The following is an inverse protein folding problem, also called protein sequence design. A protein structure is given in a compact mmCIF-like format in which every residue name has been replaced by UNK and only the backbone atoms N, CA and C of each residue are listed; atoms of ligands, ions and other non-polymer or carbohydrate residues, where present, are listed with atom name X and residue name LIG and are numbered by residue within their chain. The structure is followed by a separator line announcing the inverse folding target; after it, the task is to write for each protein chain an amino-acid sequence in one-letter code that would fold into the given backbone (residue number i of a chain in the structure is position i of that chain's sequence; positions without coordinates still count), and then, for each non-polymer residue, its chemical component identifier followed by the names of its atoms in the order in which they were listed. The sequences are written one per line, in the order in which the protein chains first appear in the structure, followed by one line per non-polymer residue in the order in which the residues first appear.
data_IF_445911603376
#
_entry.id   IF_445911603376
#
_cell.length_a   1.000
_cell.length_b   1.000
_cell.length_c   1.000
_cell.angle_alpha   90.00
_cell.angle_beta   90.00
_cell.angle_gamma   90.00
#
_symmetry.space_group_name_H-M   'P 1'
#
loop_
_entity.id
_entity.type
_entity.pdbx_description
1 polymer ?
#
# COMPACT_ATOMS: atom_id res chain seq x y z
N UNK A 1 2.46 -15.53 -14.74
CA UNK A 1 2.48 -15.42 -13.38
C UNK A 1 1.70 -16.17 -12.68
N UNK A 2 2.06 -16.38 -11.63
CA UNK A 2 1.33 -17.73 -11.00
C UNK A 2 0.16 -16.75 -9.49
N UNK A 3 -0.81 -16.91 -10.04
CA UNK A 3 -1.60 -15.92 -8.67
C UNK A 3 -1.42 -16.60 -7.43
N UNK A 4 -1.64 -16.16 -6.69
CA UNK A 4 -0.62 -16.63 -5.09
C UNK A 4 -1.86 -16.58 -4.35
N UNK A 5 -2.46 -17.61 -4.06
CA UNK A 5 -3.72 -17.59 -2.73
C UNK A 5 -3.52 -17.61 -0.99
N UNK A 6 -3.21 -16.23 -0.84
CA UNK A 6 -3.59 -16.93 0.87
C UNK A 6 -4.18 -15.73 1.59
N UNK A 7 -4.88 -16.27 2.75
CA UNK A 7 -5.92 -15.18 3.60
C UNK A 7 -5.65 -14.24 3.74
N UNK A 8 -3.84 -14.08 3.95
CA UNK A 8 -3.50 -12.75 4.15
C UNK A 8 -1.95 -12.81 3.55
N UNK A 9 -1.25 -12.15 3.33
CA UNK A 9 0.04 -11.80 2.06
C UNK A 9 0.64 -10.72 3.18
N UNK A 10 2.01 -11.19 3.69
CA UNK A 10 2.92 -10.08 4.18
C UNK A 10 3.99 -9.54 3.49
N UNK A 11 3.94 -8.07 2.72
CA UNK A 11 4.87 -7.49 1.71
C UNK A 11 6.35 -7.16 3.35
N UNK A 12 7.16 -7.67 2.44
CA UNK A 12 8.63 -7.01 3.31
C UNK A 12 9.97 -7.40 2.41
N UNK A 13 10.84 -5.90 2.72
CA UNK A 13 11.58 -6.27 1.34
C UNK A 13 12.92 -6.49 2.71
N UNK A 14 13.74 -7.02 1.39
CA UNK A 14 15.16 -7.86 1.96
C UNK A 14 16.64 -6.76 1.18
N UNK A 15 16.92 -6.24 1.98
CA UNK A 15 18.37 -5.46 1.86
C UNK A 15 19.29 -6.25 2.43
N UNK A 16 21.24 -5.61 2.51
CA UNK A 16 22.22 -6.45 2.39
C UNK A 16 21.95 -6.43 3.95
N UNK A 17 21.19 -5.82 4.82
CA UNK A 17 21.33 -4.81 6.34
C UNK A 17 19.96 -6.27 7.15
N UNK A 18 19.32 -6.67 5.86
CA UNK A 18 18.47 -8.09 6.99
C UNK A 18 16.95 -7.66 5.70
N UNK A 19 15.85 -8.51 6.07
CA UNK A 19 14.79 -8.46 6.19
C UNK A 19 13.91 -8.05 6.88
N UNK A 20 12.66 -7.20 6.56
CA UNK A 20 11.88 -6.33 7.32
C UNK A 20 10.08 -6.07 6.53
N UNK A 21 9.65 -6.45 7.21
CA UNK A 21 8.05 -6.47 6.68
C UNK A 21 7.56 -5.11 7.19
N UNK A 22 6.93 -4.79 5.78
CA UNK A 22 6.06 -3.23 5.58
C UNK A 22 5.15 -3.10 6.18
N UNK A 23 4.51 -4.04 5.34
CA UNK A 23 2.43 -4.19 5.05
C UNK A 23 2.46 -5.88 5.33
N UNK A 24 0.83 -6.07 5.37
CA UNK A 24 0.23 -6.70 5.18
C UNK A 24 -1.01 -6.48 4.25
N UNK A 25 -1.25 -7.08 3.53
CA UNK A 25 -2.76 -7.09 2.68
C UNK A 25 -3.37 -8.47 2.35
N UNK A 26 -5.11 -8.56 1.90
CA UNK A 26 -5.42 -9.92 1.92
C UNK A 26 -7.13 -9.60 1.87
N UNK A 27 -8.00 -10.61 1.64
CA UNK A 27 -9.35 -10.60 1.09
C UNK A 27 -9.94 -11.03 2.79
N UNK A 28 -11.12 -10.11 2.70
CA UNK A 28 -12.28 -10.54 3.57
C UNK A 28 -12.98 -11.52 3.34
N UNK A 29 -13.38 -12.53 4.61
CA UNK A 29 -14.04 -14.16 3.39
C UNK A 29 -15.68 -13.18 3.70
N UNK A 30 -15.98 -12.47 4.57
CA UNK A 30 -17.28 -12.48 4.19
C UNK A 30 -18.06 -11.65 3.07
N UNK A 31 -17.04 -10.53 2.83
CA UNK A 31 -17.72 -9.53 1.71
C UNK A 31 -16.36 -9.30 0.58
N UNK A 32 -15.58 -10.31 0.53
CA UNK A 32 -14.34 -9.92 -0.36
C UNK A 32 -13.85 -8.38 -0.04
N UNK A 33 -14.47 -7.79 0.90
CA UNK A 33 -13.12 -6.74 1.42
C UNK A 33 -12.11 -6.80 1.17
N UNK A 34 -11.01 -5.22 0.48
CA UNK A 34 -10.00 -5.67 0.74
C UNK A 34 -9.28 -5.39 2.11
N UNK A 35 -8.52 -5.72 2.77
CA UNK A 35 -7.46 -4.53 3.86
C UNK A 35 -6.18 -5.25 3.32
N UNK A 36 -5.71 -3.67 4.17
CA UNK A 36 -4.20 -3.46 4.19
C UNK A 36 -3.98 -3.38 5.71
N UNK A 37 -3.18 -3.97 5.97
CA UNK A 37 -2.74 -3.43 7.85
C UNK A 37 -1.15 -2.81 7.62
N UNK A 38 -1.08 -1.86 8.34
CA UNK A 38 0.15 -1.61 8.51
C UNK A 38 0.73 -1.44 9.95
N UNK A 39 1.08 -2.45 10.49
CA UNK A 39 1.51 -2.69 11.68
C UNK A 39 3.24 -2.76 12.16
N UNK A 40 3.64 -2.86 11.19
CA UNK A 40 5.33 -3.37 11.45
C UNK A 40 6.03 -2.17 11.29
N UNK A 41 5.62 -0.47 11.57
CA UNK A 41 6.70 0.44 12.53
C UNK A 41 6.00 1.14 13.47
N UNK A 42 6.45 0.45 14.53
CA UNK A 42 6.17 0.49 16.08
C UNK A 42 6.43 2.24 16.55
N UNK A 43 5.40 3.61 15.44
CA UNK A 43 5.90 4.54 15.98
C UNK A 43 4.66 5.30 16.05
N UNK A 44 4.27 6.84 16.58
CA UNK A 44 3.15 7.31 16.16
C UNK A 44 3.15 7.78 14.84
N UNK A 45 1.24 8.02 14.66
CA UNK A 45 1.43 8.57 13.16
C UNK A 45 0.17 9.80 12.91
N UNK A 46 0.28 10.66 12.13
CA UNK A 46 -0.47 11.57 11.68
C UNK A 46 -1.51 11.05 10.75
N UNK A 47 -3.38 11.67 11.09
CA UNK A 47 -3.91 11.44 9.83
C UNK A 47 -4.25 12.48 9.28
N UNK A 48 -4.17 12.53 8.22
CA UNK A 48 -4.77 13.90 7.58
C UNK A 48 -5.40 13.47 5.63
N UNK A 49 -5.96 14.68 5.28
CA UNK A 49 -6.11 14.56 3.59
C UNK A 49 -5.18 15.09 3.01
N UNK A 50 -4.92 14.31 2.28
CA UNK A 50 -4.10 14.89 1.09
C UNK A 50 -4.72 15.45 -0.20
N UNK A 51 -4.75 16.32 -0.57
CA UNK A 51 -5.09 17.03 -2.23
C UNK A 51 -3.55 17.33 -2.98
N UNK A 52 -3.73 16.35 -4.52
CA UNK A 52 -2.69 16.65 -5.09
C UNK A 52 -3.16 16.15 -6.76
N UNK A 53 -2.11 16.43 -7.41
CA UNK A 53 -2.20 15.58 -8.62
C UNK A 53 -0.71 14.17 -8.58
N UNK A 54 -1.51 13.56 -8.46
CA UNK A 54 -0.69 11.85 -8.63
C UNK A 54 -0.07 12.25 -10.29
N UNK A 55 1.45 12.06 -10.40
CA UNK A 55 2.25 12.00 -11.17
C UNK A 55 2.40 10.39 -11.88
N UNK A 56 2.59 10.14 -12.94
CA UNK A 56 2.91 8.82 -13.48
C UNK A 56 3.17 7.57 -12.33
N UNK A 57 4.58 8.06 -11.73
CA UNK A 57 5.07 7.03 -10.97
C UNK A 57 4.58 6.95 -9.31
N UNK A 58 3.01 7.67 -9.36
CA UNK A 58 1.94 7.20 -8.70
C UNK A 58 2.51 8.10 -7.10
N UNK A 59 3.25 9.29 -7.01
CA UNK A 59 3.73 10.34 -6.29
C UNK A 59 2.82 11.79 -6.56
N UNK A 60 2.18 11.75 -5.79
CA UNK A 60 1.46 13.16 -5.24
C UNK A 60 2.31 14.79 -5.67
N UNK A 61 2.53 15.22 -6.26
CA UNK A 61 3.01 16.34 -6.54
C UNK A 61 1.73 17.43 -5.86
N UNK A 62 2.03 18.56 -5.82
CA UNK A 62 1.39 20.07 -5.04
C UNK A 62 0.54 19.23 -4.14
N UNK A 63 1.34 19.03 -3.03
CA UNK A 63 0.13 18.35 -1.34
C UNK A 63 -0.06 19.74 -0.74
N UNK A 64 -1.08 19.59 -0.86
CA UNK A 64 -2.08 20.04 0.84
C UNK A 64 -1.89 19.43 1.44
N UNK A 65 -1.41 18.75 2.37
CA UNK A 65 -1.31 17.92 3.35
C UNK A 65 -1.95 18.91 4.86
N UNK A 66 -3.48 18.22 5.34
CA UNK A 66 -4.36 19.04 6.38
C UNK A 66 -4.22 18.00 7.85
N UNK A 67 -3.31 17.17 8.12
CA UNK A 67 -3.63 16.77 9.48
C UNK A 67 -5.07 16.86 10.33
N UNK A 68 -5.71 16.09 11.03
CA UNK A 68 -6.86 16.11 11.64
C UNK A 68 -6.45 15.30 12.81
N UNK A 69 -5.97 14.24 13.15
CA UNK A 69 -5.73 13.38 14.28
C UNK A 69 -4.45 12.83 13.92
N UNK A 70 -3.99 12.59 15.14
CA UNK A 70 -2.86 11.34 15.71
C UNK A 70 -3.13 9.97 16.41
N UNK A 71 -1.96 8.99 15.66
CA UNK A 71 -2.48 7.75 16.51
C UNK A 71 -0.65 7.44 16.90
N UNK A 72 -1.21 6.14 17.58
CA UNK A 72 -0.46 5.43 18.50
C UNK A 72 -0.05 3.65 17.62
N UNK A 73 -1.53 3.50 17.42
CA UNK A 73 -1.87 2.26 17.08
C UNK A 73 -1.72 2.27 15.08
N UNK A 74 -1.26 0.93 15.20
CA UNK A 74 -0.79 0.18 13.50
C UNK A 74 -2.19 0.78 13.16
N UNK A 75 -2.70 1.36 11.70
CA UNK A 75 -3.88 1.22 11.24
C UNK A 75 -3.91 -0.27 10.03
N UNK A 76 -5.13 -0.20 9.99
CA UNK A 76 -5.55 -1.06 9.65
C UNK A 76 -6.65 -0.30 7.97
N UNK A 77 -6.34 -0.33 7.22
CA UNK A 77 -7.43 -0.20 5.87
C UNK A 77 -8.24 -0.79 5.20
N UNK A 78 -9.32 -0.60 5.00
CA UNK A 78 -9.92 -1.31 4.40
C UNK A 78 -11.32 -1.06 3.41
N UNK A 79 -11.04 -1.62 2.24
CA UNK A 79 -11.87 -1.29 1.11
C UNK A 79 -13.41 -2.38 0.61
N UNK A 80 -14.61 -1.79 0.72
CA UNK A 80 -15.26 -2.63 0.95
C UNK A 80 -15.72 -2.83 -0.88
N UNK A 81 -16.93 -4.24 -1.21
CA UNK A 81 -16.98 -3.76 -2.47
C UNK A 81 -17.94 -2.63 -3.30
N UNK A 82 -18.91 -1.95 -2.23
CA UNK A 82 -19.68 -1.04 -2.53
C UNK A 82 -19.13 0.39 -2.63
N UNK A 83 -17.43 0.00 -2.81
CA UNK A 83 -16.85 1.48 -2.70
C UNK A 83 -16.73 2.00 -1.33
N UNK A 84 -17.08 2.00 0.08
CA UNK A 84 -17.11 2.19 1.14
C UNK A 84 -15.92 1.49 1.49
N UNK A 85 -15.09 2.68 2.25
CA UNK A 85 -13.57 2.32 3.03
C UNK A 85 -13.65 3.31 4.16
N UNK A 86 -12.52 2.49 5.00
CA UNK A 86 -12.54 2.59 6.35
C UNK A 86 -11.08 2.62 6.85
N UNK A 87 -10.55 3.03 8.06
CA UNK A 87 -9.26 3.13 8.51
C UNK A 87 -10.20 2.49 10.09
N UNK A 88 -9.39 1.40 10.64
CA UNK A 88 -9.57 1.19 11.96
C UNK A 88 -8.24 1.36 12.52
N UNK A 89 -7.85 1.62 13.89
CA UNK A 89 -7.13 1.39 14.84
C UNK A 89 -7.40 0.41 15.94
N UNK A 90 -6.30 -0.65 16.28
CA UNK A 90 -6.62 -1.68 17.47
C UNK A 90 -7.70 -2.22 17.31
N UNK A 91 -8.54 -2.61 16.12
CA UNK A 91 -10.11 -3.23 16.67
C UNK A 91 -11.49 -2.59 16.19
N UNK A 92 -11.45 -1.19 16.47
CA UNK A 92 -12.20 -0.44 17.09
C UNK A 92 -11.95 -0.01 15.36
N UNK A 93 -13.22 0.08 14.56
CA UNK A 93 -13.39 0.69 13.05
C UNK A 93 -13.75 2.21 13.90
N UNK A 94 -12.60 3.07 13.49
CA UNK A 94 -13.14 4.40 13.78
C UNK A 94 -13.76 5.30 12.16
N UNK A 95 -15.41 4.92 11.97
CA UNK A 95 -15.88 5.40 11.18
C UNK A 95 -15.82 6.81 10.64
N UNK A 96 -14.82 8.19 11.34
CA UNK A 96 -15.04 9.36 11.28
C UNK A 96 -14.30 9.84 10.17
N UNK A 97 -13.76 9.11 9.43
CA UNK A 97 -13.49 9.49 7.92
C UNK A 97 -14.44 8.59 6.91
N UNK A 98 -15.64 8.42 6.56
CA UNK A 98 -16.62 8.01 5.88
C UNK A 98 -16.02 8.44 4.22
N UNK A 99 -15.33 7.53 3.63
CA UNK A 99 -14.96 7.38 2.69
C UNK A 99 -15.96 6.74 1.33
N UNK A 100 -16.47 7.02 0.62
CA UNK A 100 -17.39 6.57 -0.66
C UNK A 100 -16.41 6.40 -1.73
N UNK A 101 -15.54 5.56 -1.53
CA UNK A 101 -14.60 5.31 -3.52
C UNK A 101 -15.75 4.49 -4.41
N UNK A 102 -14.90 4.57 -5.86
CA UNK A 102 -15.81 3.78 -6.46
C UNK A 102 -15.74 2.03 -6.54
N UNK A 103 -17.24 1.63 -6.50
CA UNK A 103 -17.43 -0.05 -6.01
C UNK A 103 -16.09 -0.54 -6.65
N UNK A 104 -15.97 -2.07 -5.92
CA UNK A 104 -14.04 -2.69 -6.26
C UNK A 104 -14.57 -3.25 -8.23
N UNK A 105 -15.88 -3.77 -8.61
CA UNK A 105 -16.28 -3.99 -9.31
C UNK A 105 -15.85 -2.98 -10.61
N UNK A 106 -16.04 -1.26 -10.27
CA UNK A 106 -15.45 -0.61 -11.69
C UNK A 106 -14.51 0.04 -11.27
N UNK A 107 -13.35 -0.12 -10.12
CA UNK A 107 -12.34 0.26 -9.79
C UNK A 107 -11.32 -0.37 -11.02
N UNK A 108 -10.84 0.55 -11.78
CA UNK A 108 -9.96 0.58 -13.03
C UNK A 108 -8.41 1.12 -12.96
N UNK A 109 -8.09 2.39 -11.61
CA UNK A 109 -7.24 2.83 -10.97
C UNK A 109 -6.66 2.38 -9.70
N UNK A 110 -5.24 2.59 -9.27
CA UNK A 110 -5.04 2.60 -8.39
C UNK A 110 -5.52 2.46 -6.75
N UNK A 111 -5.62 1.52 -5.96
CA UNK A 111 -6.29 1.41 -4.46
C UNK A 111 -5.31 2.31 -3.78
N UNK A 112 -3.94 2.30 -3.53
CA UNK A 112 -3.46 3.21 -2.49
C UNK A 112 -2.15 2.98 -3.32
N UNK A 113 -1.18 4.02 -2.45
CA UNK A 113 0.29 3.91 -2.59
C UNK A 113 0.79 3.94 -1.18
N UNK A 114 1.84 3.10 -0.85
CA UNK A 114 2.44 2.86 0.08
C UNK A 114 4.08 3.10 0.24
N UNK A 115 4.29 4.10 0.74
CA UNK A 115 5.91 4.46 0.74
C UNK A 115 6.69 4.38 2.09
N UNK A 116 7.66 3.87 1.84
CA UNK A 116 8.36 3.57 3.35
C UNK A 116 10.19 3.76 3.02
N UNK A 117 10.31 4.53 4.25
CA UNK A 117 11.67 4.93 4.50
C UNK A 117 12.63 4.73 5.58
N UNK A 118 14.16 4.48 6.19
CA UNK A 118 14.08 3.93 6.77
C UNK A 118 13.64 2.36 7.02
N UNK A 119 14.19 1.63 6.25
CA UNK A 119 13.57 0.05 6.47
C UNK A 119 14.16 -0.63 8.02
N UNK A 120 15.13 -0.16 8.04
CA UNK A 120 15.99 -1.04 9.25
C UNK A 120 14.99 -0.96 10.50
N UNK A 121 14.02 0.48 11.12
CA UNK A 121 13.48 0.21 11.87
C UNK A 121 11.96 -0.65 11.86
N UNK A 122 11.86 -1.12 10.63
CA UNK A 122 10.58 -2.21 10.24
C UNK A 122 11.05 -3.42 11.19
N UNK A 123 9.83 -3.64 11.58
CA UNK A 123 9.80 -5.24 11.97
C UNK A 123 10.34 -5.89 11.12
N UNK A 124 11.48 -6.72 11.80
CA UNK A 124 12.55 -7.80 11.24
C UNK A 124 11.57 -9.25 11.06
N UNK A 125 11.71 -9.69 10.11
CA UNK A 125 11.29 -11.45 9.46
C UNK A 125 12.09 -11.90 9.61
N UNK A 126 11.74 -13.13 10.55
CA UNK A 126 13.17 -14.46 10.66
C UNK A 126 13.61 -14.90 9.20
N UNK A 127 14.65 -15.65 9.45
CA UNK A 127 15.38 -16.36 8.28
C UNK A 127 14.52 -17.49 7.89
N UNK A 128 13.82 -18.05 9.57
CA UNK A 128 12.96 -19.20 8.91
C UNK A 128 12.17 -18.81 7.78
N UNK A 129 11.14 -17.51 8.43
CA UNK A 129 10.16 -17.41 7.58
C UNK A 129 10.77 -16.65 6.06
N UNK A 130 11.37 -17.18 5.37
CA UNK A 130 11.92 -16.46 4.21
C UNK A 130 12.50 -17.60 3.50
N UNK A 131 12.89 -18.89 3.82
CA UNK A 131 13.21 -20.25 3.47
C UNK A 131 11.93 -20.94 3.22
N UNK A 132 10.44 -20.48 3.75
CA UNK A 132 9.60 -21.24 3.57
C UNK A 132 8.93 -20.75 2.26
N UNK A 133 8.09 -21.43 1.56
CA UNK A 133 7.19 -21.21 0.15
C UNK A 133 6.43 -20.01 0.39
N UNK A 134 7.03 -18.77 -0.07
CA UNK A 134 6.41 -17.87 0.14
C UNK A 134 4.42 -18.26 -0.27
N UNK A 135 4.25 -18.98 -1.01
CA UNK A 135 2.98 -19.08 -1.22
C UNK A 135 1.85 -19.95 -0.31
N UNK A 136 2.88 -20.70 1.04
CA UNK A 136 2.48 -21.59 1.92
C UNK A 136 2.16 -20.31 2.83
N UNK A 137 3.58 -19.69 3.36
CA UNK A 137 3.57 -18.52 4.44
C UNK A 137 2.52 -17.01 4.63
N UNK A 138 2.18 -17.08 2.71
CA UNK A 138 2.28 -15.71 2.82
C UNK A 138 3.08 -14.82 3.03
N UNK A 139 4.40 -14.43 2.87
CA UNK A 139 5.25 -13.76 3.12
C UNK A 139 6.48 -13.18 2.03
N UNK A 140 6.18 -12.49 1.35
CA UNK A 140 6.99 -11.61 -0.25
C UNK A 140 7.95 -10.63 0.39
N UNK A 141 9.21 -11.71 -0.12
CA UNK A 141 10.29 -10.56 0.43
C UNK A 141 10.87 -9.91 -1.12
N UNK A 142 10.69 -8.75 -0.98
CA UNK A 142 11.43 -8.33 -2.43
C UNK A 142 12.76 -8.01 -1.90
N UNK A 143 13.85 -8.36 -2.75
CA UNK A 143 15.05 -8.36 -2.61
C UNK A 143 15.55 -7.30 -3.43
N UNK A 144 17.09 -6.59 -2.44
CA UNK A 144 17.96 -5.72 -2.93
C UNK A 144 19.10 -5.92 -3.01
N UNK A 145 19.92 -6.15 -3.68
CA UNK A 145 21.81 -6.25 -3.54
C UNK A 145 21.82 -4.90 -3.48
N UNK A 146 21.42 -4.15 -2.64
CA UNK A 146 21.87 -2.58 -2.56
C UNK A 146 20.84 -2.11 -1.27
N UNK A 147 21.88 -1.72 -0.32
CA UNK A 147 21.08 -0.49 0.52
C UNK A 147 20.29 0.36 -0.67
N UNK A 148 19.53 0.47 0.33
CA UNK A 148 18.21 1.47 -0.14
C UNK A 148 17.89 2.37 1.11
N UNK A 149 17.84 4.02 0.36
CA UNK A 149 16.57 4.62 1.59
C UNK A 149 15.21 4.20 2.07
N UNK A 150 14.31 3.72 0.47
CA UNK A 150 13.19 3.28 0.84
C UNK A 150 12.74 2.60 -0.25
N UNK A 151 11.46 1.91 -0.53
CA UNK A 151 10.62 1.84 -1.33
C UNK A 151 9.36 2.23 -1.38
N UNK A 152 8.95 2.29 -2.66
CA UNK A 152 7.30 2.43 -3.06
C UNK A 152 6.71 1.59 -3.53
N UNK A 153 5.25 1.21 -2.73
CA UNK A 153 4.07 -0.32 -3.27
C UNK A 153 3.09 0.86 -3.81
N UNK A 154 2.37 0.14 -5.07
CA UNK A 154 1.23 0.55 -5.40
C UNK A 154 0.52 -0.35 -5.70
N UNK A 155 -0.61 -0.32 -5.04
CA UNK A 155 -1.66 -1.44 -5.32
C UNK A 155 -2.87 -1.53 -5.82
N UNK A 156 -2.77 -2.21 -6.86
CA UNK A 156 -3.65 -2.10 -8.14
C UNK A 156 -4.80 -3.71 -7.78
N UNK A 157 -6.30 -3.24 -8.43
CA UNK A 157 -7.00 -4.45 -8.56
C UNK A 157 -7.50 -4.25 -10.14
N UNK A 158 -6.53 -5.57 -10.94
CA UNK A 158 -6.66 -6.10 -11.87
C UNK A 158 -7.68 -7.21 -12.30
N UNK A 159 -7.76 -7.29 -13.63
CA UNK A 159 -8.41 -9.00 -14.03
C UNK A 159 -7.18 -9.89 -13.94
N UNK A 160 -7.88 -11.24 -13.72
CA UNK A 160 -6.83 -12.25 -13.72
C UNK A 160 -5.78 -12.31 -15.32
N UNK A 161 -6.60 -12.31 -16.13
CA UNK A 161 -6.62 -11.98 -17.80
C UNK A 161 -5.54 -10.64 -17.70
N UNK A 162 -5.63 -9.95 -17.42
CA UNK A 162 -4.84 -8.78 -17.71
C UNK A 162 -3.40 -8.68 -17.27
N UNK A 163 -3.32 -9.79 -16.35
CA UNK A 163 -1.98 -10.20 -15.54
C UNK A 163 -1.14 -11.30 -16.37
N UNK A 164 -1.82 -11.96 -17.06
CA UNK A 164 -1.29 -13.53 -17.39
C UNK A 164 -0.31 -13.02 -18.28
N UNK A 165 1.13 -12.60 -18.06
CA UNK A 165 2.33 -12.86 -19.14
C UNK A 165 2.88 -13.79 -18.78
N UNK A 166 3.67 -14.77 -19.45
CA UNK A 166 4.52 -15.95 -19.46
C UNK A 166 5.08 -15.84 -17.90
N UNK A 167 5.24 -17.03 -17.02
CA UNK A 167 6.44 -17.47 -15.76
C UNK A 167 7.54 -16.89 -16.06
N UNK A 168 8.33 -16.27 -16.01
CA UNK A 168 9.44 -16.02 -15.15
C UNK A 168 9.91 -17.15 -14.19
N UNK A 169 10.88 -17.87 -14.50
CA UNK A 169 11.37 -18.83 -13.74
C UNK A 169 11.81 -18.19 -12.15
N UNK A 170 11.57 -18.81 -11.23
CA UNK A 170 12.41 -18.42 -9.72
C UNK A 170 11.02 -17.48 -8.57
N UNK A 171 11.08 -18.35 -7.71
CA UNK A 171 10.86 -18.26 -6.13
C UNK A 171 11.54 -16.45 -6.05
N UNK A 172 10.58 -16.23 -5.30
CA UNK A 172 10.71 -14.80 -5.44
C UNK A 172 11.01 -13.47 -6.13
N UNK A 173 11.28 -13.73 -7.05
CA UNK A 173 11.36 -12.47 -8.45
C UNK A 173 9.71 -12.21 -9.02
N UNK A 174 10.21 -11.09 -9.22
CA UNK A 174 9.12 -9.90 -9.60
C UNK A 174 8.43 -10.81 -10.91
N UNK A 175 7.31 -10.78 -10.91
CA UNK A 175 6.23 -11.93 -11.43
C UNK A 175 5.66 -10.98 -12.69
N UNK A 176 6.08 -10.12 -13.15
CA UNK A 176 5.50 -9.37 -14.12
C UNK A 176 6.08 -7.68 -14.13
N UNK A 177 5.28 -6.82 -15.44
CA UNK A 177 5.55 -5.77 -15.33
C UNK A 177 4.19 -5.09 -15.88
N UNK A 178 3.75 -3.92 -14.76
CA UNK A 178 2.43 -3.27 -15.14
C UNK A 178 2.82 -1.82 -15.65
N UNK A 179 1.80 -1.99 -16.85
CA UNK A 179 1.67 -0.69 -17.93
C UNK A 179 0.82 0.20 -17.07
N UNK A 180 1.38 1.72 -16.91
CA UNK A 180 0.07 2.50 -16.07
C UNK A 180 -0.55 3.27 -17.42
N UNK A 181 -1.44 3.53 -16.88
CA UNK A 181 -2.61 4.55 -18.05
C UNK A 181 -2.12 5.28 -18.84
N UNK A 182 -0.98 6.05 -18.59
CA UNK A 182 -0.44 7.29 -19.37
C UNK A 182 0.41 7.01 -20.03
N UNK A 183 1.15 5.71 -20.07
CA UNK A 183 2.31 5.20 -21.22
C UNK A 183 3.72 4.76 -19.65
N UNK A 184 3.89 3.85 -20.75
CA UNK A 184 4.69 2.55 -20.43
C UNK A 184 6.34 2.45 -19.07
N UNK A 185 5.60 3.23 -17.79
CA UNK A 185 6.39 2.75 -16.81
C UNK A 185 5.86 1.11 -16.57
N UNK A 186 7.22 0.08 -16.70
CA UNK A 186 7.38 -1.23 -16.06
C UNK A 186 7.43 -1.06 -15.02
N UNK A 187 6.96 -1.63 -14.12
CA UNK A 187 7.13 -1.68 -12.42
C UNK A 187 7.29 -3.31 -12.29
N UNK A 188 8.32 -4.18 -11.65
CA UNK A 188 8.47 -5.26 -10.49
C UNK A 188 6.93 -5.45 -10.18
N UNK A 189 6.43 -6.23 -10.09
CA UNK A 189 5.29 -6.91 -9.23
C UNK A 189 4.93 -8.11 -8.87
N UNK A 190 4.10 -8.57 -7.98
CA UNK A 190 3.40 -9.71 -6.88
C UNK A 190 1.87 -9.62 -7.85
N UNK A 191 1.53 -10.71 -8.08
CA UNK A 191 -0.39 -10.85 -7.94
C UNK A 191 -0.90 -11.82 -6.94
N UNK A 192 -1.43 -11.37 -6.34
CA UNK A 192 -2.35 -11.50 -5.02
C UNK A 192 -3.46 -12.30 -5.56
N UNK A 193 -4.21 -13.39 -5.73
CA UNK A 193 -5.74 -14.47 -5.65
C UNK A 193 -6.07 -13.90 -4.85
N UNK A 194 -7.26 -13.36 -5.14
CA UNK A 194 -8.28 -14.22 -3.50
C UNK A 194 -8.62 -15.88 -3.34
N UNK A 195 -8.39 -16.49 -2.29
CA UNK A 195 -8.77 -17.85 -1.87
C UNK A 195 -10.05 -18.08 -2.44
N UNK A 196 -9.25 -19.85 -3.61
CA UNK A 196 -9.79 -20.25 -4.73
C UNK A 196 -11.99 -20.39 -4.09
N UNK A 197 -11.85 -20.95 -2.42
CA UNK A 197 -13.14 -21.38 -1.58
C UNK A 197 -13.93 -19.88 -1.97
N UNK A 198 -13.66 -18.28 -1.72
CA UNK A 198 -14.14 -17.38 -1.46
C UNK A 198 -13.93 -16.48 -2.30
N UNK A 199 -13.65 -17.18 -3.87
CA UNK A 199 -13.15 -16.26 -4.92
C UNK A 199 -14.70 -15.49 -6.13
N UNK A 200 -15.01 -14.20 -5.33
CA UNK A 200 -15.85 -13.58 -6.21
C UNK A 200 -16.82 -12.73 -7.50
N UNK A 201 -14.72 -12.58 -7.65
CA UNK A 201 -14.72 -12.06 -9.24
C UNK A 201 -13.33 -12.47 -9.15
N UNK A 202 -13.36 -12.21 -10.59
CA UNK A 202 -11.88 -12.77 -11.80
C UNK A 202 -10.87 -11.79 -11.62
N UNK A 203 -10.56 -11.12 -10.24
CA UNK A 203 -9.61 -9.75 -9.76
C UNK A 203 -8.33 -10.05 -9.05
N UNK A 204 -7.32 -9.61 -9.08
CA UNK A 204 -6.26 -10.64 -7.94
C UNK A 204 -5.75 -8.80 -7.47
N UNK A 205 -5.48 -8.95 -6.70
CA UNK A 205 -4.21 -7.50 -6.21
C UNK A 205 -3.38 -7.30 -6.83
N UNK A 206 -2.24 -6.47 -7.49
CA UNK A 206 -1.58 -6.58 -8.11
C UNK A 206 -0.73 -5.43 -6.98
N UNK A 207 0.51 -5.89 -6.51
CA UNK A 207 1.46 -5.16 -5.26
C UNK A 207 2.65 -4.85 -6.52
N UNK A 208 2.83 -3.47 -7.34
CA UNK A 208 3.77 -3.07 -7.58
C UNK A 208 4.88 -2.48 -7.21
N UNK A 209 6.11 -2.06 -7.02
CA UNK A 209 6.76 -1.89 -6.40
C UNK A 209 8.27 -1.13 -7.19
N UNK A 210 9.03 -0.12 -6.75
CA UNK A 210 9.94 0.58 -7.05
C UNK A 210 11.14 0.85 -5.85
N UNK A 211 12.12 0.80 -5.89
CA UNK A 211 13.24 1.61 -5.13
C UNK A 211 12.73 2.73 -5.51
N UNK A 212 13.63 3.34 -4.26
CA UNK A 212 13.38 5.12 -4.21
C UNK A 212 15.17 5.44 -3.95
N UNK A 213 15.70 6.00 -5.04
CA UNK A 213 16.83 6.59 -4.78
C UNK A 213 16.61 7.89 -4.35
N UNK A 214 17.74 8.12 -3.20
CA UNK A 214 17.04 9.64 -2.70
C UNK A 214 18.37 10.41 -2.97
N UNK A 215 17.80 11.61 -3.30
CA UNK A 215 18.73 13.18 -3.39
C UNK A 215 18.70 13.64 -1.61
N UNK A 216 17.15 13.57 -0.78
CA UNK A 216 18.03 13.62 0.59
C UNK A 216 16.62 13.14 1.54
N UNK A 217 17.37 12.12 2.11
CA UNK A 217 16.58 11.19 3.54
C UNK A 217 16.06 12.45 4.21
N UNK A 218 14.58 12.15 4.66
CA UNK A 218 13.58 12.72 5.67
C UNK A 218 14.45 12.13 6.79
N UNK A 219 15.02 13.02 7.96
CA UNK A 219 15.50 12.24 8.85
C UNK A 219 14.80 11.39 9.68
N UNK A 220 15.00 9.96 9.56
CA UNK A 220 14.07 8.80 10.29
C UNK A 220 13.59 8.28 9.38
N UNK A 221 12.97 6.92 10.09
CA UNK A 221 11.84 6.36 9.51
C UNK A 221 10.66 6.56 9.68
N UNK A 222 9.69 6.09 8.26
CA UNK A 222 8.65 7.00 7.71
C UNK A 222 7.78 5.88 7.01
N UNK A 223 6.34 5.64 6.97
CA UNK A 223 5.86 4.92 6.29
C UNK A 223 4.43 6.28 5.91
N UNK A 224 4.61 6.28 5.12
CA UNK A 224 3.26 7.33 4.45
C UNK A 224 2.02 6.21 3.48
N UNK A 225 1.05 6.15 3.95
CA UNK A 225 -0.22 5.59 3.18
C UNK A 225 -1.10 6.50 2.48
N UNK A 226 -0.94 6.61 1.14
CA UNK A 226 -2.08 7.25 0.21
C UNK A 226 -2.40 6.49 0.14
N UNK A 227 -4.33 6.89 0.13
CA UNK A 227 -5.64 6.25 -0.21
C UNK A 227 -6.25 6.15 0.10
N UNK A 228 -7.96 5.82 0.27
CA UNK A 228 -8.05 5.10 -1.15
C UNK A 228 -7.60 6.81 -2.03
N UNK A 229 -7.63 6.45 -3.34
CA UNK A 229 -7.72 7.40 -4.76
C UNK A 229 -9.54 7.99 -5.40
N UNK A 230 -9.66 8.65 -5.19
CA UNK A 230 -11.15 9.08 -5.93
C UNK A 230 -10.25 9.88 -7.04
N UNK A 231 -10.79 9.05 -8.09
CA UNK A 231 -10.53 9.58 -9.61
C UNK A 231 -11.55 10.87 -9.51
N UNK A 232 -11.52 11.97 -9.34
CA UNK A 232 -12.47 12.60 -10.10
C UNK A 232 -12.29 13.63 -11.51
N UNK A 233 -13.68 12.71 -12.10
CA UNK A 233 -14.17 13.39 -13.40
C UNK A 233 -13.75 15.24 -13.93
N UNK A 234 -12.48 15.93 -13.51
CA UNK A 234 -12.17 16.98 -14.48
C UNK A 234 -12.55 17.44 -15.80
N UNK A 235 -13.80 17.94 -16.13
CA UNK A 235 -14.31 18.11 -17.88
C UNK A 235 -12.95 19.26 -18.58
N UNK A 236 -12.60 19.47 -17.76
CA UNK A 236 -11.02 20.49 -18.17
C UNK A 236 -9.31 20.64 -18.31
N UNK A 237 -9.05 19.50 -17.62
CA UNK A 237 -7.90 19.05 -17.17
C UNK A 237 -7.86 17.78 -17.48
N UNK A 238 -6.51 17.22 -18.59
CA UNK A 238 -6.33 15.91 -19.01
C UNK A 238 -5.22 15.44 -17.92
N UNK A 239 -5.14 15.99 -17.01
CA UNK A 239 -4.96 15.70 -15.60
C UNK A 239 -5.50 15.91 -14.84
N UNK A 240 -6.37 15.08 -14.57
CA UNK A 240 -7.24 15.21 -13.19
C UNK A 240 -6.95 15.54 -11.59
N UNK A 241 -7.55 16.02 -11.05
CA UNK A 241 -7.51 16.53 -9.43
C UNK A 241 -7.82 14.98 -8.36
N UNK A 242 -6.37 14.62 -7.81
CA UNK A 242 -7.02 13.25 -7.21
C UNK A 242 -6.70 13.92 -5.97
N UNK A 243 -8.11 13.56 -5.43
CA UNK A 243 -8.04 13.53 -3.75
C UNK A 243 -7.59 12.36 -3.26
N UNK A 244 -6.63 12.45 -2.13
CA UNK A 244 -6.31 11.49 -1.10
C UNK A 244 -6.20 11.53 0.32
N UNK A 245 -7.31 10.60 1.01
CA UNK A 245 -6.72 10.76 2.41
C UNK A 245 -5.79 9.67 2.42
N UNK A 246 -4.57 10.70 3.23
CA UNK A 246 -3.32 10.05 3.67
C UNK A 246 -3.06 10.10 5.03
N UNK A 247 -2.33 9.32 5.26
CA UNK A 247 -1.71 8.85 6.96
C UNK A 247 0.26 8.76 6.67
N UNK A 248 0.60 9.44 7.14
CA UNK A 248 1.92 9.79 7.92
C UNK A 248 2.56 9.13 9.03
N UNK A 249 3.65 8.14 8.74
CA UNK A 249 4.42 7.69 9.95
C UNK A 249 5.79 7.84 9.78
N UNK A 250 6.10 8.42 10.37
CA UNK A 250 6.59 9.33 11.69
C UNK A 250 5.98 10.11 12.12
N UNK A 251 5.02 11.07 13.13
CA UNK A 251 4.71 12.36 13.35
C UNK A 251 6.05 13.24 13.57
N UNK A 252 6.84 12.74 13.80
CA UNK A 252 8.13 13.74 13.54
C UNK A 252 8.37 14.26 12.56
N UNK A 253 7.77 13.80 11.35
CA UNK A 253 7.99 14.52 10.53
C UNK A 253 7.26 15.95 10.26
N UNK A 254 6.36 16.29 11.13
CA UNK A 254 5.66 17.31 11.27
C UNK A 254 5.76 17.97 12.29
N UNK A 255 7.21 18.69 12.51
CA UNK A 255 7.51 19.16 14.15
C UNK A 255 6.80 20.43 14.11
N UNK A 256 6.38 20.89 13.00
CA UNK A 256 5.02 22.41 12.85
C UNK A 256 3.44 21.48 13.09
N UNK A 257 3.31 20.69 13.15
CA UNK A 257 1.73 20.38 13.95
C UNK A 257 1.03 21.57 14.84
N UNK A 258 -0.12 22.00 14.23
CA UNK A 258 -0.22 22.65 15.90
C UNK A 258 -1.01 22.17 17.19
N UNK A 259 -0.13 22.80 17.99
CA UNK A 259 -0.89 21.40 19.72
C UNK A 259 -2.09 21.32 20.08
N UNK A 260 -3.47 21.45 19.26
CA UNK A 260 -4.74 21.41 19.09
C UNK A 260 -5.53 20.11 18.35
N UNK A 261 -4.40 19.20 17.63
CA UNK A 261 -4.73 18.10 17.09
C UNK A 261 -4.99 16.76 18.08
N UNK A 262 -6.29 16.72 17.76
CA UNK A 262 -6.68 15.63 18.86
C UNK A 262 -6.27 14.12 18.35
N UNK A 263 -6.20 13.47 19.76
CA UNK A 263 -6.14 12.06 19.44
C UNK A 263 -7.00 11.44 18.98
N UNK A 264 -7.12 10.12 18.19
CA UNK A 264 -7.76 9.23 18.15
C UNK A 264 -7.80 8.03 18.52
N UNK A 265 -6.53 7.75 19.47
CA UNK A 265 -6.26 6.48 20.52
C UNK A 265 -7.59 6.75 21.93
N UNK A 266 -8.53 6.24 21.84
CA UNK A 266 -9.95 6.00 22.94
C UNK A 266 -9.33 4.94 23.73
#
# INVERSE_FOLDING_TARGET
MGIHEAKRHVIAVETPSGANKIFALGYSKSDSSIFIDLPYLECGGLIGVATGIRNETGILSDRGFKPFATTKHGIKFSYHPDGTTHFSQDGKINKTLPHRGIPLAEKTGPICTITAYGLDRFRRTSQKDLQEDPAKKGIWALTSSKELPGVAFTVFLKREVDVLVPPSEGVGSPIGTVTTPAGSITLPAIAIGQPSADRYHDKVLVVAFRWLEMVSTPSGSCLLFQGPYVEIPEASSPQGKLVAQSIVYSASLAEDLPSSIPSVDR
#
